data_IF_545327143636
#
_entry.id   IF_545327143636
#
_cell.length_a   1.000
_cell.length_b   1.000
_cell.length_c   1.000
_cell.angle_alpha   90.00
_cell.angle_beta   90.00
_cell.angle_gamma   90.00
#
_symmetry.space_group_name_H-M   'P 1'
#
loop_
_entity.id
_entity.type
_entity.pdbx_description
1 polymer ?
#
# COMPACT_ATOMS: atom_id res chain seq x y z
N UNK A 1 -45.03 -40.72 -16.32
CA UNK A 1 -43.55 -40.18 -16.82
C UNK A 1 -42.70 -39.56 -15.67
N UNK A 2 -41.84 -39.22 -14.86
CA UNK A 2 -41.07 -38.55 -14.65
C UNK A 2 -40.77 -37.20 -15.38
N UNK A 3 -41.15 -35.96 -15.19
CA UNK A 3 -40.52 -35.12 -15.46
C UNK A 3 -39.18 -34.87 -15.23
N UNK A 4 -38.17 -34.50 -16.47
CA UNK A 4 -36.54 -34.16 -16.40
C UNK A 4 -36.24 -33.14 -15.22
N UNK A 5 -35.78 -33.07 -14.47
CA UNK A 5 -35.06 -32.30 -13.71
C UNK A 5 -35.75 -32.50 -12.46
N UNK A 6 -36.65 -33.15 -11.74
CA UNK A 6 -37.03 -33.15 -10.24
C UNK A 6 -36.65 -34.76 -9.63
N UNK A 7 -35.77 -35.03 -9.75
CA UNK A 7 -35.05 -36.20 -9.42
C UNK A 7 -35.58 -37.00 -8.18
N UNK A 8 -37.20 -37.40 -8.61
CA UNK A 8 -37.78 -37.93 -8.14
C UNK A 8 -38.43 -39.22 -9.11
N UNK A 9 -38.17 -40.86 -8.59
CA UNK A 9 -38.06 -41.53 -9.88
C UNK A 9 -38.99 -43.08 -8.78
N UNK A 10 -39.89 -43.55 -9.77
CA UNK A 10 -40.96 -44.38 -8.72
C UNK A 10 -39.80 -45.81 -9.39
N UNK A 11 -40.00 -46.45 -7.80
CA UNK A 11 -39.38 -47.99 -7.73
C UNK A 11 -39.43 -48.81 -8.21
N UNK A 12 -39.27 -50.10 -8.47
CA UNK A 12 -39.63 -51.73 -8.84
C UNK A 12 -40.74 -52.00 -7.33
N UNK A 13 -40.64 -52.30 -6.31
CA UNK A 13 -41.28 -52.19 -4.93
C UNK A 13 -42.46 -51.21 -5.10
N UNK A 14 -42.66 -50.24 -6.35
CA UNK A 14 -43.78 -49.59 -5.97
C UNK A 14 -43.75 -48.32 -5.36
N UNK A 15 -42.93 -47.97 -4.81
CA UNK A 15 -42.38 -46.96 -3.94
C UNK A 15 -42.22 -45.84 -5.02
N UNK A 16 -42.43 -44.17 -4.69
CA UNK A 16 -41.18 -42.87 -5.13
C UNK A 16 -40.16 -43.04 -4.16
N UNK A 17 -39.31 -42.51 -4.86
CA UNK A 17 -38.01 -42.58 -4.08
C UNK A 17 -37.83 -40.81 -4.23
N UNK A 18 -37.55 -40.06 -3.70
CA UNK A 18 -37.50 -38.97 -4.24
C UNK A 18 -35.61 -38.28 -3.44
N UNK A 19 -34.88 -38.36 -4.48
CA UNK A 19 -33.17 -37.83 -4.07
C UNK A 19 -33.14 -36.38 -4.09
N UNK A 20 -32.17 -36.17 -3.16
CA UNK A 20 -31.68 -34.44 -2.83
C UNK A 20 -30.04 -34.69 -2.46
N UNK A 21 -29.01 -33.74 -2.54
CA UNK A 21 -28.14 -33.74 -1.94
C UNK A 21 -28.24 -32.93 -0.57
N UNK A 22 -27.65 -33.69 0.50
CA UNK A 22 -27.25 -33.92 1.68
C UNK A 22 -26.20 -33.12 2.33
N UNK A 23 -24.77 -32.90 1.82
CA UNK A 23 -23.93 -32.24 1.71
C UNK A 23 -22.90 -32.39 0.50
N UNK A 24 -21.84 -31.78 0.68
CA UNK A 24 -20.56 -31.88 -0.60
C UNK A 24 -19.29 -32.21 0.34
N UNK A 25 -18.48 -33.71 0.14
CA UNK A 25 -17.56 -33.64 0.13
C UNK A 25 -16.27 -32.76 0.23
N UNK A 26 -15.27 -32.77 1.08
CA UNK A 26 -13.66 -32.05 1.13
C UNK A 26 -14.08 -32.09 -0.39
N UNK A 27 -13.56 -33.18 -1.22
CA UNK A 27 -13.10 -32.54 -2.72
C UNK A 27 -14.42 -32.25 -3.99
N UNK A 28 -15.75 -31.90 -2.80
CA UNK A 28 -16.71 -30.95 -4.01
C UNK A 28 -18.09 -32.04 -4.45
N UNK A 29 -17.08 -33.19 -4.19
CA UNK A 29 -18.45 -34.14 -4.67
C UNK A 29 -19.61 -34.39 -3.68
N UNK A 30 -20.70 -34.40 -4.39
CA UNK A 30 -22.46 -34.24 -3.66
C UNK A 30 -22.18 -35.52 -3.29
N UNK A 31 -22.62 -35.76 -1.96
CA UNK A 31 -23.61 -36.73 -1.10
C UNK A 31 -25.07 -36.43 -1.21
N UNK A 32 -25.20 -37.36 -1.19
CA UNK A 32 -26.89 -37.95 -1.65
C UNK A 32 -27.68 -38.02 -0.54
N UNK A 33 -28.58 -37.44 -0.14
CA UNK A 33 -30.04 -38.42 0.44
C UNK A 33 -31.17 -38.88 -0.03
N UNK A 34 -31.95 -39.42 -0.02
CA UNK A 34 -33.30 -39.99 -0.04
C UNK A 34 -33.99 -40.30 0.93
N UNK A 35 -35.57 -39.57 0.41
CA UNK A 35 -37.09 -39.81 0.97
C UNK A 35 -37.62 -41.00 0.00
N UNK A 36 -38.59 -41.30 1.25
CA UNK A 36 -39.29 -42.67 0.24
C UNK A 36 -41.06 -42.15 0.53
N UNK A 37 -41.87 -42.46 -0.60
CA UNK A 37 -43.39 -42.50 -0.13
C UNK A 37 -44.36 -43.15 -1.34
N UNK A 38 -45.42 -43.51 -0.97
CA UNK A 38 -46.09 -44.25 -1.62
C UNK A 38 -46.73 -43.70 -3.10
N UNK A 39 -46.61 -42.28 -2.85
CA UNK A 39 -47.32 -41.62 -3.97
C UNK A 39 -46.12 -40.45 -4.54
N UNK A 40 -45.97 -40.12 -5.52
CA UNK A 40 -45.16 -39.26 -6.38
C UNK A 40 -45.53 -37.94 -5.30
N UNK A 41 -46.71 -37.35 -5.25
CA UNK A 41 -46.83 -35.83 -4.42
C UNK A 41 -46.43 -35.96 -3.38
N UNK A 42 -46.50 -36.81 -2.46
CA UNK A 42 -45.86 -37.37 -0.97
C UNK A 42 -44.32 -37.36 -1.04
N UNK A 43 -43.99 -38.09 -2.37
CA UNK A 43 -42.24 -37.60 -2.30
C UNK A 43 -41.55 -36.47 -2.40
N UNK A 44 -42.52 -36.04 -3.34
CA UNK A 44 -41.86 -34.53 -3.67
C UNK A 44 -42.25 -33.57 -2.61
N UNK A 45 -43.19 -33.20 -1.71
CA UNK A 45 -43.22 -33.05 -0.58
C UNK A 45 -42.12 -33.45 0.70
N UNK A 46 -41.92 -35.19 0.75
CA UNK A 46 -41.04 -34.86 2.14
C UNK A 46 -39.51 -34.57 1.25
N UNK A 47 -39.19 -34.45 -0.14
CA UNK A 47 -37.87 -33.70 -0.63
C UNK A 47 -38.04 -32.47 -0.44
N UNK A 48 -38.62 -31.81 -0.69
CA UNK A 48 -38.72 -30.87 -0.49
C UNK A 48 -38.63 -30.04 1.10
N UNK A 49 -39.33 -30.86 1.95
CA UNK A 49 -39.25 -30.74 3.46
C UNK A 49 -37.24 -30.88 4.23
N UNK A 50 -37.21 -31.78 3.52
CA UNK A 50 -35.59 -32.42 3.58
C UNK A 50 -34.82 -31.57 3.45
N UNK A 51 -35.27 -30.36 2.47
CA UNK A 51 -34.02 -29.68 1.46
C UNK A 51 -34.36 -28.32 2.40
N UNK A 52 -35.28 -27.89 3.26
CA UNK A 52 -35.67 -26.63 4.10
C UNK A 52 -35.00 -27.08 5.37
N UNK A 53 -35.38 -28.59 5.44
CA UNK A 53 -34.66 -29.09 6.96
C UNK A 53 -32.97 -28.53 7.23
N UNK A 54 -32.01 -28.65 5.82
CA UNK A 54 -30.88 -28.51 5.62
C UNK A 54 -30.32 -27.13 5.47
N UNK A 55 -31.39 -26.56 4.74
CA UNK A 55 -31.26 -24.95 4.62
C UNK A 55 -31.01 -24.55 6.39
N UNK A 56 -32.22 -24.65 6.71
CA UNK A 56 -32.65 -24.30 8.00
C UNK A 56 -31.69 -24.95 9.21
N UNK A 57 -31.13 -25.72 9.20
CA UNK A 57 -29.90 -26.36 10.12
C UNK A 57 -28.54 -25.48 9.76
N UNK A 58 -28.51 -25.36 8.04
CA UNK A 58 -27.17 -24.38 7.79
C UNK A 58 -27.19 -22.90 8.24
N UNK A 59 -28.25 -22.50 8.44
CA UNK A 59 -28.40 -21.16 8.86
C UNK A 59 -28.28 -21.11 10.78
N UNK A 60 -28.91 -22.03 10.90
CA UNK A 60 -28.87 -22.40 12.66
C UNK A 60 -27.66 -22.51 12.87
N UNK A 61 -26.73 -23.33 12.41
CA UNK A 61 -25.40 -23.82 12.53
C UNK A 61 -24.08 -22.23 12.45
N UNK A 62 -24.90 -21.29 11.27
CA UNK A 62 -23.98 -19.95 10.95
C UNK A 62 -24.78 -19.12 11.84
N UNK A 63 -25.81 -19.04 12.48
CA UNK A 63 -26.13 -18.36 13.44
C UNK A 63 -25.34 -18.50 14.63
N UNK A 64 -25.12 -19.76 15.32
CA UNK A 64 -24.02 -20.48 16.17
C UNK A 64 -23.08 -20.05 16.43
N UNK A 65 -22.09 -20.26 15.13
CA UNK A 65 -21.19 -19.46 14.99
C UNK A 65 -20.97 -18.54 15.19
N UNK A 66 -21.53 -17.60 14.49
CA UNK A 66 -21.55 -16.15 14.91
C UNK A 66 -21.35 -15.67 16.18
N UNK A 67 -22.34 -16.76 17.33
CA UNK A 67 -22.26 -16.36 18.49
C UNK A 67 -20.91 -16.83 19.85
N UNK A 68 -19.87 -17.53 18.61
CA UNK A 68 -18.93 -18.24 19.69
C UNK A 68 -17.51 -17.44 18.95
N UNK A 69 -17.63 -16.30 18.15
CA UNK A 69 -16.08 -15.18 17.70
C UNK A 69 -16.93 -14.19 18.77
N UNK A 70 -16.01 -13.83 20.02
CA UNK A 70 -15.62 -12.84 20.59
C UNK A 70 -15.45 -11.32 19.40
N UNK A 71 -16.40 -10.39 19.76
CA UNK A 71 -16.39 -9.26 18.97
C UNK A 71 -14.93 -8.81 18.87
N UNK A 72 -14.58 -8.27 17.00
CA UNK A 72 -13.25 -8.31 16.73
C UNK A 72 -13.06 -6.69 17.01
N UNK A 73 -12.62 -5.89 17.16
CA UNK A 73 -12.33 -4.35 17.18
C UNK A 73 -11.61 -4.26 15.93
N UNK A 74 -11.52 -3.04 15.68
CA UNK A 74 -10.70 -2.46 14.97
C UNK A 74 -8.94 -2.33 15.48
N UNK A 75 -8.93 -1.79 16.30
CA UNK A 75 -8.05 -1.50 17.14
C UNK A 75 -7.08 -2.97 17.09
N UNK A 76 -7.30 -4.00 17.90
CA UNK A 76 -7.38 -5.22 17.91
C UNK A 76 -6.92 -6.15 16.89
N UNK A 77 -7.15 -5.93 15.49
CA UNK A 77 -6.77 -6.34 14.25
C UNK A 77 -5.94 -5.27 13.61
N UNK A 78 -6.02 -4.06 14.11
CA UNK A 78 -4.51 -3.26 13.31
C UNK A 78 -3.35 -3.78 13.95
N UNK A 79 -3.48 -3.64 15.35
CA UNK A 79 -2.19 -4.14 16.03
C UNK A 79 -1.50 -5.80 15.65
N UNK A 80 -3.00 -6.34 15.63
CA UNK A 80 -2.14 -8.08 15.25
C UNK A 80 -1.71 -8.02 13.86
N UNK A 81 -2.74 -6.87 12.81
CA UNK A 81 -1.94 -7.17 11.45
C UNK A 81 -0.27 -6.55 11.63
N UNK A 82 0.02 -5.68 12.28
CA UNK A 82 1.09 -4.67 12.39
C UNK A 82 2.01 -5.51 13.08
N UNK A 83 2.05 -6.09 13.99
CA UNK A 83 2.93 -7.14 14.31
C UNK A 83 3.14 -8.75 13.58
N UNK A 84 2.20 -9.06 12.79
CA UNK A 84 2.26 -9.89 11.86
C UNK A 84 3.40 -9.50 10.41
N UNK A 85 3.23 -8.44 10.21
CA UNK A 85 4.18 -7.68 9.17
C UNK A 85 5.29 -6.86 9.07
N UNK A 86 5.87 -6.76 10.94
CA UNK A 86 6.79 -5.97 10.92
C UNK A 86 8.02 -6.76 10.56
N UNK A 87 8.52 -7.54 10.86
CA UNK A 87 9.36 -8.21 10.18
C UNK A 87 10.01 -8.20 8.86
N UNK A 88 8.76 -8.62 7.81
CA UNK A 88 8.18 -8.63 6.60
C UNK A 88 8.95 -6.90 5.82
N UNK A 89 8.77 -6.58 6.18
CA UNK A 89 8.72 -4.77 5.50
C UNK A 89 9.60 -4.16 5.92
N UNK A 90 10.13 -3.12 5.11
CA UNK A 90 10.57 -2.27 5.45
C UNK A 90 10.33 -0.96 6.70
N UNK A 91 11.42 -0.05 7.51
CA UNK A 91 11.38 0.76 8.39
C UNK A 91 10.07 1.85 7.77
N UNK A 92 10.21 2.07 6.65
CA UNK A 92 9.68 3.42 6.02
C UNK A 92 8.36 2.79 5.61
N UNK A 93 8.15 1.42 5.46
CA UNK A 93 6.64 1.05 4.82
C UNK A 93 5.49 1.31 5.98
N UNK A 94 6.53 -0.08 7.26
CA UNK A 94 6.21 0.24 8.87
C UNK A 94 5.47 1.54 9.39
N UNK A 95 6.32 2.47 8.88
CA UNK A 95 5.95 3.90 9.82
C UNK A 95 4.29 4.37 8.97
N UNK A 96 4.81 4.30 7.53
CA UNK A 96 3.71 4.52 6.68
C UNK A 96 2.48 4.30 7.14
N UNK A 97 2.27 2.93 7.53
CA UNK A 97 1.33 2.32 7.81
C UNK A 97 0.70 2.53 9.30
N UNK A 98 1.80 2.83 10.12
CA UNK A 98 1.29 3.35 11.69
C UNK A 98 1.03 4.86 11.60
N UNK A 99 1.10 5.67 10.45
CA UNK A 99 0.77 6.49 10.58
C UNK A 99 -0.79 6.95 10.13
N UNK A 100 -1.17 6.04 9.14
CA UNK A 100 -2.55 5.90 8.50
C UNK A 100 -2.86 5.39 9.43
N UNK A 101 -2.67 4.16 10.03
CA UNK A 101 -3.35 3.64 11.25
C UNK A 101 -4.18 4.63 12.45
N UNK A 102 -2.87 5.31 12.95
CA UNK A 102 -3.21 6.52 13.96
C UNK A 102 -3.63 7.75 13.58
N UNK A 103 -3.32 8.02 12.13
CA UNK A 103 -4.08 9.31 11.72
C UNK A 103 -5.51 9.42 11.13
N UNK A 104 -5.68 8.43 10.42
CA UNK A 104 -7.03 7.83 10.09
C UNK A 104 -7.82 7.48 10.34
N UNK A 105 -7.91 5.79 10.34
CA UNK A 105 -7.79 4.75 10.49
C UNK A 105 -8.56 4.64 11.81
N UNK A 106 -7.77 4.61 12.49
CA UNK A 106 -8.15 4.34 14.03
C UNK A 106 -9.13 5.78 15.18
N UNK A 107 -8.67 6.53 14.53
CA UNK A 107 -9.81 8.04 15.36
C UNK A 107 -11.22 7.64 14.65
N UNK A 108 -11.59 6.93 13.53
CA UNK A 108 -13.18 6.67 13.19
C UNK A 108 -13.34 5.36 13.48
N UNK A 109 -12.56 4.45 13.54
CA UNK A 109 -12.90 2.72 13.62
C UNK A 109 -12.57 2.08 14.79
N UNK A 110 -11.65 2.59 15.65
CA UNK A 110 -11.10 2.22 16.92
C UNK A 110 -11.82 1.24 17.78
N UNK A 111 -12.84 1.57 18.17
CA UNK A 111 -14.19 0.63 18.89
C UNK A 111 -15.18 0.10 17.86
N UNK A 112 -15.26 0.39 16.28
CA UNK A 112 -16.00 -0.50 15.81
C UNK A 112 -15.44 -1.79 15.56
N UNK A 113 -16.70 -2.61 16.14
CA UNK A 113 -16.87 -4.13 15.93
C UNK A 113 -16.85 -4.37 14.00
N UNK A 114 -15.50 -5.43 13.73
CA UNK A 114 -15.51 -5.68 12.55
C UNK A 114 -16.81 -6.17 11.94
N UNK A 115 -17.78 -6.49 11.96
CA UNK A 115 -19.13 -6.74 11.62
C UNK A 115 -20.15 -5.73 11.24
N UNK A 116 -19.84 -4.23 11.82
CA UNK A 116 -20.26 -3.23 11.35
C UNK A 116 -19.89 -2.67 9.96
N UNK A 117 -18.56 -2.89 9.87
CA UNK A 117 -17.41 -2.50 8.22
C UNK A 117 -18.04 -2.40 7.19
N UNK A 118 -19.04 -2.08 6.81
CA UNK A 118 -19.98 -2.08 5.45
C UNK A 118 -19.13 -1.29 4.35
N UNK A 119 -19.20 -1.68 3.04
CA UNK A 119 -19.17 -1.63 2.37
C UNK A 119 -19.19 0.34 2.24
N UNK A 120 -20.65 0.59 2.45
CA UNK A 120 -21.19 1.89 2.61
C UNK A 120 -20.32 2.56 3.78
N UNK A 121 -20.05 2.37 4.83
CA UNK A 121 -19.28 3.27 6.03
C UNK A 121 -17.70 3.38 5.22
N UNK A 122 -17.28 2.28 5.41
CA UNK A 122 -15.97 2.49 4.44
C UNK A 122 -16.08 3.67 3.10
N UNK A 123 -17.32 3.38 2.30
CA UNK A 123 -17.46 4.54 1.40
C UNK A 123 -17.70 5.67 1.91
N UNK A 124 -18.42 6.27 2.70
CA UNK A 124 -18.89 7.38 3.39
C UNK A 124 -17.11 8.07 4.46
N UNK A 125 -16.47 7.19 4.96
CA UNK A 125 -15.34 7.52 5.41
C UNK A 125 -14.32 8.36 4.43
N UNK A 126 -14.47 7.40 3.34
CA UNK A 126 -13.54 7.78 2.46
C UNK A 126 -13.87 9.38 1.69
N UNK A 127 -14.99 9.32 1.63
CA UNK A 127 -15.63 11.09 0.64
C UNK A 127 -15.21 11.82 1.92
N UNK A 128 -15.88 11.50 3.36
CA UNK A 128 -15.32 12.97 4.40
C UNK A 128 -13.81 12.59 4.33
N UNK A 129 -13.49 11.80 4.11
CA UNK A 129 -11.62 12.24 3.90
C UNK A 129 -11.15 13.29 2.44
N UNK A 130 -11.83 12.92 1.45
CA UNK A 130 -11.32 13.47 0.05
C UNK A 130 -12.02 15.30 0.80
N UNK A 131 -13.63 15.52 1.11
CA UNK A 131 -14.00 16.56 1.45
C UNK A 131 -13.46 17.39 2.74
N UNK A 132 -13.49 16.79 3.83
CA UNK A 132 -12.68 17.58 5.27
C UNK A 132 -11.18 17.00 5.85
N UNK A 133 -10.83 15.75 4.90
CA UNK A 133 -9.55 15.59 5.41
C UNK A 133 -8.22 16.30 5.56
N UNK A 134 -7.10 15.87 6.29
CA UNK A 134 -6.01 16.73 6.89
C UNK A 134 -5.95 17.62 7.57
N UNK A 135 -5.30 18.45 7.63
CA UNK A 135 -4.86 19.26 9.05
C UNK A 135 -5.67 20.42 8.58
N UNK A 136 -5.68 20.92 7.36
CA UNK A 136 -6.27 22.11 7.12
C UNK A 136 -8.08 22.44 6.73
N UNK A 137 -8.51 20.97 6.79
CA UNK A 137 -9.92 20.54 6.65
C UNK A 137 -10.21 20.74 5.09
N UNK A 138 -9.11 20.68 4.32
CA UNK A 138 -9.71 21.19 2.87
C UNK A 138 -9.73 19.91 1.82
N UNK A 139 -9.62 18.79 2.51
CA UNK A 139 -9.62 17.24 2.38
C UNK A 139 -8.78 17.09 1.32
N UNK A 140 -8.16 15.55 1.79
CA UNK A 140 -7.14 14.48 1.34
C UNK A 140 -7.14 14.36 -0.64
N UNK A 141 -5.83 14.74 -0.69
CA UNK A 141 -5.98 14.13 -2.30
C UNK A 141 -6.09 12.33 -2.59
N UNK A 142 -6.70 12.46 -3.89
CA UNK A 142 -7.45 10.96 -4.12
C UNK A 142 -6.29 9.68 -3.91
N UNK A 143 -4.99 10.12 -4.19
CA UNK A 143 -3.94 9.35 -3.97
C UNK A 143 -4.02 9.05 -2.46
N UNK A 144 -3.72 10.21 -1.40
CA UNK A 144 -3.31 9.60 0.00
C UNK A 144 -5.20 8.96 0.09
N UNK A 145 -5.92 9.15 0.27
CA UNK A 145 -7.18 7.98 0.17
C UNK A 145 -6.91 6.71 -0.46
N UNK A 146 -6.84 7.01 -1.53
CA UNK A 146 -6.40 5.22 -1.67
C UNK A 146 -5.45 4.54 -1.33
N UNK A 147 -4.16 5.54 -0.74
CA UNK A 147 -3.16 4.72 0.26
C UNK A 147 -4.21 3.79 1.74
N UNK A 148 -4.87 5.22 2.09
CA UNK A 148 -5.45 4.81 3.21
C UNK A 148 -6.41 3.31 3.03
N UNK A 149 -7.45 3.75 2.19
CA UNK A 149 -8.23 2.41 1.44
C UNK A 149 -7.74 0.68 1.00
N UNK A 150 -6.32 1.20 0.73
CA UNK A 150 -5.18 0.46 0.23
C UNK A 150 -5.17 -0.55 1.72
N UNK A 151 -4.64 0.15 3.00
CA UNK A 151 -4.49 -0.50 3.94
C UNK A 151 -5.75 -0.88 4.44
N UNK A 152 -6.95 -0.39 5.05
CA UNK A 152 -8.13 -0.62 5.18
C UNK A 152 -8.15 -2.16 4.47
N UNK A 153 -8.40 -2.34 2.96
CA UNK A 153 -8.51 -3.38 2.44
C UNK A 153 -7.67 -4.40 3.06
N UNK A 154 -6.25 -4.07 3.37
CA UNK A 154 -5.27 -5.24 4.04
C UNK A 154 -5.72 -5.64 5.34
N UNK A 155 -5.84 -5.22 6.46
CA UNK A 155 -6.27 -5.29 7.25
C UNK A 155 -7.80 -6.59 7.28
N UNK A 156 -8.66 -6.18 6.48
CA UNK A 156 -9.97 -6.96 6.10
C UNK A 156 -9.56 -8.15 5.43
N UNK A 157 -8.45 -8.22 4.67
CA UNK A 157 -8.09 -9.68 4.20
C UNK A 157 -7.18 -10.17 5.45
N UNK A 158 -6.72 -9.59 6.00
CA UNK A 158 -6.08 -10.51 7.17
C UNK A 158 -7.29 -10.84 8.35
N UNK A 159 -8.36 -10.16 8.73
CA UNK A 159 -9.54 -10.41 9.24
C UNK A 159 -9.88 -12.06 8.83
N UNK A 160 -10.04 -12.25 6.97
CA UNK A 160 -9.97 -13.04 6.43
C UNK A 160 -9.80 -14.07 7.13
N UNK A 161 -8.30 -14.13 7.14
CA UNK A 161 -7.29 -15.22 7.14
C UNK A 161 -7.16 -15.76 8.33
N UNK A 162 -7.75 -14.76 9.60
CA UNK A 162 -7.61 -15.07 10.60
C UNK A 162 -9.20 -15.60 10.98
N UNK A 163 -9.75 -16.30 10.36
CA UNK A 163 -11.12 -16.69 10.51
C UNK A 163 -12.45 -15.64 10.35
N UNK A 164 -12.21 -14.27 10.61
CA UNK A 164 -13.23 -13.36 10.65
C UNK A 164 -13.97 -13.41 9.44
N UNK A 165 -15.19 -12.93 9.04
CA UNK A 165 -16.14 -12.92 8.00
C UNK A 165 -16.60 -10.86 8.05
N UNK A 166 -15.67 -10.22 7.67
CA UNK A 166 -16.38 -8.50 7.53
C UNK A 166 -17.23 -8.77 6.35
N UNK A 167 -18.30 -7.99 6.73
CA UNK A 167 -19.39 -7.49 5.66
C UNK A 167 -18.30 -6.69 4.48
N UNK A 168 -17.68 -6.48 4.25
CA UNK A 168 -16.90 -6.18 3.46
C UNK A 168 -15.44 -6.26 3.15
N UNK A 169 -15.16 -6.13 1.53
CA UNK A 169 -13.65 -6.01 1.18
C UNK A 169 -12.82 -5.39 0.70
N UNK A 170 -14.05 -4.11 0.85
CA UNK A 170 -13.31 -2.75 0.50
C UNK A 170 -13.48 -2.71 -1.35
N UNK A 171 -14.05 -3.94 -2.07
CA UNK A 171 -13.37 -3.72 -3.62
C UNK A 171 -14.52 -3.20 -4.79
N UNK A 172 -15.21 -2.74 -3.79
CA UNK A 172 -16.43 -2.30 -4.28
C UNK A 172 -16.31 -0.63 -4.14
N UNK A 173 -15.58 -0.11 -3.66
CA UNK A 173 -15.38 1.09 -3.27
C UNK A 173 -14.45 2.19 -4.50
N UNK A 174 -14.73 2.95 -4.86
CA UNK A 174 -13.88 3.29 -6.05
C UNK A 174 -14.25 4.67 -6.14
N UNK A 175 -12.43 4.87 -5.66
CA UNK A 175 -11.81 6.59 -5.93
C UNK A 175 -11.71 7.18 -7.18
N UNK A 176 -11.82 8.01 -8.04
CA UNK A 176 -11.14 8.72 -9.15
C UNK A 176 -9.97 8.98 -8.62
N UNK A 177 -9.13 8.75 -9.63
CA UNK A 177 -7.98 9.90 -9.72
C UNK A 177 -7.59 10.25 -10.82
N UNK A 178 -7.55 11.85 -10.94
CA UNK A 178 -6.95 12.47 -11.91
C UNK A 178 -5.47 12.16 -12.00
N UNK A 179 -4.87 11.78 -13.71
CA UNK A 179 -3.60 11.69 -13.61
C UNK A 179 -2.69 13.13 -13.09
N UNK A 180 -1.65 13.25 -12.37
CA UNK A 180 -1.27 14.30 -11.77
C UNK A 180 -0.28 15.09 -13.09
N UNK A 181 -0.78 16.11 -13.45
CA UNK A 181 0.40 16.62 -14.66
C UNK A 181 1.62 16.48 -14.77
N UNK A 182 2.67 16.04 -15.45
CA UNK A 182 3.87 15.90 -15.40
C UNK A 182 4.56 17.32 -16.13
N UNK A 183 5.09 18.13 -15.05
CA UNK A 183 6.08 19.23 -15.03
C UNK A 183 7.32 19.16 -15.49
N UNK A 184 7.84 19.61 -16.77
CA UNK A 184 9.01 19.42 -17.39
C UNK A 184 9.47 20.56 -17.69
N UNK A 185 11.00 20.56 -16.57
CA UNK A 185 11.48 21.87 -16.60
C UNK A 185 11.95 22.07 -18.39
N UNK A 186 12.35 23.26 -18.99
CA UNK A 186 12.11 23.45 -20.50
C UNK A 186 13.41 23.69 -20.60
N UNK A 187 13.99 23.12 -21.98
CA UNK A 187 15.16 23.48 -21.94
C UNK A 187 15.99 24.30 -21.74
N UNK A 188 15.30 25.62 -22.40
CA UNK A 188 15.84 27.15 -22.28
C UNK A 188 15.72 27.02 -20.14
N UNK A 189 15.29 26.67 -19.68
CA UNK A 189 15.24 26.70 -18.15
C UNK A 189 16.41 26.35 -17.68
N UNK A 190 16.06 24.64 -18.13
CA UNK A 190 17.37 24.09 -18.12
C UNK A 190 18.67 24.74 -18.05
N UNK A 191 18.98 25.39 -19.50
CA UNK A 191 20.65 25.96 -19.68
C UNK A 191 20.69 27.18 -18.73
N UNK A 192 19.42 27.97 -18.29
CA UNK A 192 19.58 28.63 -17.63
C UNK A 192 19.90 28.70 -16.19
N UNK A 193 19.13 27.04 -15.72
CA UNK A 193 20.19 26.61 -14.10
C UNK A 193 21.54 26.08 -14.34
N UNK A 194 21.79 25.32 -15.49
CA UNK A 194 23.06 24.91 -15.54
C UNK A 194 24.10 26.26 -15.38
N UNK A 195 23.78 27.37 -16.24
CA UNK A 195 24.84 28.09 -16.19
C UNK A 195 25.13 29.12 -14.71
N UNK A 196 24.16 29.32 -14.34
CA UNK A 196 23.78 29.42 -13.27
C UNK A 196 24.80 28.65 -11.44
N UNK A 197 24.49 27.20 -11.93
CA UNK A 197 24.91 26.10 -10.47
C UNK A 197 26.56 26.06 -11.23
N UNK A 198 27.00 26.31 -12.28
CA UNK A 198 28.52 26.16 -12.85
C UNK A 198 29.33 27.40 -12.44
N UNK A 199 28.34 28.77 -12.35
CA UNK A 199 29.22 29.98 -12.01
C UNK A 199 28.99 29.76 -10.00
N UNK A 200 28.22 29.42 -9.66
CA UNK A 200 28.18 29.27 -7.87
C UNK A 200 28.81 27.55 -7.53
N UNK A 201 29.68 27.54 -7.70
CA UNK A 201 29.89 26.07 -7.80
C UNK A 201 30.11 25.79 -5.80
N UNK A 202 29.63 24.35 -5.34
CA UNK A 202 29.42 24.06 -3.92
C UNK A 202 28.93 22.75 -4.20
N UNK A 203 29.07 22.59 -3.27
CA UNK A 203 28.67 20.61 -2.88
C UNK A 203 27.15 20.81 -2.95
N UNK A 204 26.17 21.56 -2.80
CA UNK A 204 24.80 21.57 -3.04
C UNK A 204 24.55 21.30 -4.50
N UNK A 205 25.27 22.47 -4.82
CA UNK A 205 25.05 22.90 -6.32
C UNK A 205 25.70 21.58 -7.25
N UNK A 206 26.80 20.91 -7.18
CA UNK A 206 27.09 19.54 -7.61
C UNK A 206 26.19 19.02 -7.18
N UNK A 207 25.03 18.63 -6.11
CA UNK A 207 23.90 17.90 -6.69
C UNK A 207 23.37 17.99 -6.71
N UNK A 208 22.68 19.30 -7.57
CA UNK A 208 21.44 19.51 -8.50
C UNK A 208 21.78 19.10 -10.01
N UNK A 209 23.01 19.50 -10.10
CA UNK A 209 23.85 18.85 -11.26
C UNK A 209 23.87 17.40 -11.42
N UNK A 210 24.37 16.76 -10.72
CA UNK A 210 24.42 15.61 -10.83
C UNK A 210 23.24 14.61 -10.82
N UNK A 211 21.95 15.61 -9.90
CA UNK A 211 20.48 15.00 -10.17
C UNK A 211 20.21 15.12 -11.91
N UNK A 212 20.48 16.57 -12.45
CA UNK A 212 20.19 16.84 -13.65
C UNK A 212 20.72 15.76 -15.01
N UNK A 213 21.86 15.55 -14.61
CA UNK A 213 22.68 14.63 -15.45
C UNK A 213 22.37 13.15 -15.66
N UNK A 214 22.35 12.76 -14.01
CA UNK A 214 22.06 11.41 -13.96
C UNK A 214 20.71 10.55 -13.59
N UNK A 215 19.58 11.47 -13.73
CA UNK A 215 18.33 10.87 -13.32
C UNK A 215 18.26 10.68 -11.55
N UNK A 216 19.46 10.70 -10.96
CA UNK A 216 19.37 10.27 -9.55
C UNK A 216 18.23 10.94 -8.31
N UNK A 217 17.62 9.95 -7.87
CA UNK A 217 16.64 10.30 -6.95
C UNK A 217 17.23 11.47 -5.75
N UNK A 218 16.70 12.25 -5.14
CA UNK A 218 16.87 13.13 -3.95
C UNK A 218 17.77 12.50 -2.99
N UNK A 219 16.60 11.15 -2.51
CA UNK A 219 17.56 10.32 -1.57
C UNK A 219 18.85 9.50 -1.82
N UNK A 220 18.66 9.75 -3.27
CA UNK A 220 20.36 8.66 -3.59
C UNK A 220 21.70 9.49 -3.72
N UNK A 221 20.96 10.91 -3.96
CA UNK A 221 22.33 12.09 -4.02
C UNK A 221 22.39 12.51 -2.79
N UNK A 222 21.34 12.69 -1.84
CA UNK A 222 21.84 12.75 0.00
C UNK A 222 22.85 11.13 0.39
N UNK A 223 22.64 10.23 -0.15
CA UNK A 223 23.37 9.48 0.39
C UNK A 223 24.56 8.88 -0.10
N UNK A 224 25.09 9.45 -1.23
CA UNK A 224 26.13 9.23 -1.91
C UNK A 224 27.29 9.79 -1.56
N UNK A 225 28.54 8.78 -1.72
CA UNK A 225 30.00 9.11 -1.22
C UNK A 225 30.87 9.42 -2.31
N UNK A 226 31.83 9.64 -1.59
CA UNK A 226 32.84 10.14 -2.53
C UNK A 226 33.70 8.82 -3.54
N UNK A 227 33.26 7.99 -2.18
CA UNK A 227 33.90 6.23 -2.70
C UNK A 227 32.86 5.76 -3.61
N UNK A 228 31.57 5.91 -3.88
CA UNK A 228 30.87 5.52 -5.18
C UNK A 228 31.42 6.00 -6.26
N UNK A 229 32.12 6.71 -6.37
CA UNK A 229 32.88 7.36 -7.85
C UNK A 229 34.06 6.77 -8.30
N UNK A 230 33.36 6.04 -9.24
CA UNK A 230 34.63 5.20 -10.14
C UNK A 230 35.61 6.42 -11.30
N UNK A 231 36.48 7.52 -10.92
CA UNK A 231 37.02 8.24 -12.15
C UNK A 231 37.32 7.34 -13.13
N UNK A 232 38.23 6.85 -12.69
CA UNK A 232 38.83 5.93 -14.01
C UNK A 232 37.54 5.82 -14.96
N UNK A 233 36.24 4.64 -14.84
CA UNK A 233 35.15 4.38 -15.39
C UNK A 233 34.41 5.61 -15.60
N UNK A 234 34.39 6.61 -14.93
CA UNK A 234 33.77 8.19 -15.45
C UNK A 234 31.92 7.33 -14.87
N UNK A 235 32.06 6.87 -13.96
CA UNK A 235 30.76 6.62 -13.42
C UNK A 235 30.52 6.34 -11.69
N UNK A 236 28.94 6.70 -11.22
CA UNK A 236 29.13 6.66 -10.09
C UNK A 236 28.11 4.96 -10.10
N UNK A 237 28.52 4.78 -8.77
CA UNK A 237 27.67 3.09 -8.39
C UNK A 237 26.27 3.71 -7.46
N UNK A 238 25.28 3.41 -7.58
CA UNK A 238 23.97 4.08 -6.77
C UNK A 238 23.81 2.54 -5.95
N UNK A 239 23.58 2.69 -4.70
CA UNK A 239 23.36 1.41 -4.10
C UNK A 239 22.39 2.09 -2.42
N UNK A 240 22.62 3.32 -2.32
CA UNK A 240 22.16 3.55 -1.06
C UNK A 240 20.85 4.56 -1.24
N UNK A 241 20.18 4.79 -0.47
CA UNK A 241 18.87 6.05 -0.74
C UNK A 241 18.84 6.60 1.17
N UNK A 242 18.79 7.73 1.31
CA UNK A 242 18.84 8.66 2.65
C UNK A 242 16.93 8.91 2.60
N UNK A 243 16.32 9.07 3.94
CA UNK A 243 15.23 9.25 4.17
C UNK A 243 15.12 9.53 5.66
N UNK A 244 14.34 10.56 5.79
CA UNK A 244 13.95 11.14 7.69
C UNK A 244 12.95 10.39 7.38
N UNK A 245 12.37 9.30 8.68
CA UNK A 245 11.32 8.72 8.99
C UNK A 245 11.27 9.47 10.41
N UNK A 246 10.29 9.29 10.80
CA UNK A 246 9.53 9.14 12.19
C UNK A 246 9.41 8.02 12.74
N UNK A 247 9.76 8.32 14.24
CA UNK A 247 9.69 7.01 15.43
C UNK A 247 8.80 7.02 15.79
N UNK A 248 7.89 5.82 15.68
CA UNK A 248 6.67 5.60 16.24
C UNK A 248 6.48 6.17 17.36
N UNK A 249 5.92 6.32 18.73
CA UNK A 249 5.67 6.44 20.12
C UNK A 249 6.67 6.82 20.38
N UNK A 250 7.67 7.79 20.25
CA UNK A 250 8.96 8.05 21.30
C UNK A 250 8.26 9.32 21.63
N UNK A 251 8.64 9.77 22.47
CA UNK A 251 8.30 10.95 23.48
C UNK A 251 10.00 11.85 23.34
N UNK A 252 11.00 11.60 23.04
CA UNK A 252 12.26 12.10 23.35
C UNK A 252 12.81 12.50 21.52
N UNK A 253 12.45 11.51 20.93
CA UNK A 253 12.97 11.72 19.46
C UNK A 253 11.78 11.36 18.49
N UNK A 254 11.34 12.53 17.53
CA UNK A 254 10.16 12.44 16.56
C UNK A 254 10.70 11.75 15.45
N UNK A 255 11.90 11.99 14.69
CA UNK A 255 12.05 11.79 13.87
C UNK A 255 14.31 11.06 13.70
N UNK A 256 14.60 10.18 12.86
CA UNK A 256 15.39 10.06 12.88
C UNK A 256 15.69 9.83 10.97
N UNK A 257 17.37 10.10 10.92
CA UNK A 257 17.44 9.82 9.29
C UNK A 257 18.13 8.40 9.21
N UNK A 258 17.92 7.56 8.13
CA UNK A 258 18.07 6.27 8.01
C UNK A 258 18.29 6.20 6.17
N UNK A 259 19.57 5.55 6.15
CA UNK A 259 20.28 5.13 5.29
C UNK A 259 20.00 3.66 5.08
N UNK A 260 19.57 3.33 3.68
CA UNK A 260 19.15 2.00 3.38
C UNK A 260 19.51 1.76 2.03
N UNK A 261 19.74 0.31 1.70
CA UNK A 261 19.99 0.04 -0.19
C UNK A 261 18.31 0.22 -0.23
N UNK A 262 18.45 0.71 -1.94
CA UNK A 262 17.27 0.83 -2.31
C UNK A 262 16.01 0.12 -2.35
N UNK A 263 14.52 0.18 -3.13
CA UNK A 263 13.43 -0.65 -2.61
C UNK A 263 13.37 -2.10 -3.22
N UNK A 264 14.31 -2.10 -4.72
CA UNK A 264 14.52 -2.93 -5.37
C UNK A 264 15.54 -3.50 -5.89
N UNK A 265 16.51 -4.31 -6.15
CA UNK A 265 17.80 -4.46 -6.89
C UNK A 265 17.70 -3.76 -8.27
N UNK A 266 16.91 -3.60 -9.30
CA UNK A 266 17.22 -2.54 -10.18
C UNK A 266 17.07 -1.67 -9.67
N UNK A 267 17.09 -0.81 -8.29
CA UNK A 267 17.47 0.67 -8.27
C UNK A 267 18.94 0.73 -7.94
N UNK A 268 19.98 -0.17 -8.02
CA UNK A 268 20.72 -0.35 -7.69
C UNK A 268 21.98 -0.39 -9.02
N UNK A 269 22.29 0.78 -9.26
CA UNK A 269 23.06 0.37 -10.80
C UNK A 269 23.92 1.10 -10.89
N UNK A 270 25.23 1.08 -11.91
CA UNK A 270 25.75 1.94 -12.51
C UNK A 270 25.45 3.04 -13.40
N UNK A 271 25.39 4.74 -13.09
CA UNK A 271 25.60 5.48 -13.67
C UNK A 271 27.23 6.08 -14.51
N UNK A 272 26.61 6.66 -15.86
CA UNK A 272 28.20 6.88 -16.67
C UNK A 272 27.69 8.68 -16.10
N UNK A 273 29.11 9.32 -15.86
CA UNK A 273 29.20 10.83 -16.10
C UNK A 273 29.74 11.35 -16.95
N UNK A 274 29.38 12.23 -17.29
CA UNK A 274 29.76 12.95 -18.31
C UNK A 274 31.17 13.61 -18.11
N UNK A 275 32.47 13.76 -19.48
CA UNK A 275 33.40 14.30 -19.05
C UNK A 275 33.33 15.43 -18.36
N UNK A 276 32.60 16.17 -18.98
CA UNK A 276 32.88 18.18 -18.04
C UNK A 276 32.59 17.69 -17.38
N UNK A 277 31.46 17.20 -16.05
CA UNK A 277 30.73 17.30 -14.75
C UNK A 277 32.17 16.40 -14.02
N UNK A 278 32.89 15.21 -14.77
CA UNK A 278 33.86 14.70 -13.73
C UNK A 278 35.36 15.56 -14.40
N UNK A 279 35.56 16.34 -15.55
CA UNK A 279 36.56 17.29 -14.86
C UNK A 279 36.32 19.03 -14.21
N UNK A 280 35.04 19.29 -13.78
CA UNK A 280 34.66 19.95 -13.14
C UNK A 280 34.98 19.70 -11.61
N UNK A 281 34.35 18.12 -10.99
CA UNK A 281 34.05 17.51 -10.03
C UNK A 281 35.97 17.48 -9.39
N UNK A 282 36.94 16.95 -10.43
CA UNK A 282 38.11 16.73 -10.14
C UNK A 282 38.97 17.97 -10.14
N UNK A 283 38.72 19.68 -10.66
CA UNK A 283 39.16 20.53 -10.09
C UNK A 283 38.50 21.24 -9.19
N UNK A 284 37.32 21.60 -8.71
CA UNK A 284 36.29 22.07 -7.89
C UNK A 284 36.25 21.57 -6.88
N UNK A 285 36.58 19.58 -6.32
CA UNK A 285 36.71 19.23 -5.48
C UNK A 285 37.86 18.23 -5.01
N UNK A 286 39.10 18.71 -4.35
CA UNK A 286 40.28 18.24 -4.86
C UNK A 286 40.79 17.25 -3.46
N UNK A 287 39.57 17.52 -2.62
CA UNK A 287 39.77 16.56 -1.07
C UNK A 287 38.58 15.61 -0.83
N UNK A 288 38.43 15.02 -1.42
CA UNK A 288 37.03 14.05 -1.74
C UNK A 288 37.01 13.01 -0.98
N UNK A 289 36.41 13.39 0.57
CA UNK A 289 36.41 12.08 1.89
C UNK A 289 34.48 12.13 2.15
N UNK A 290 34.31 11.09 2.40
CA UNK A 290 32.76 11.28 3.05
C UNK A 290 31.52 11.61 1.97
N UNK A 291 30.83 12.22 2.34
CA UNK A 291 29.10 12.28 2.03
C UNK A 291 29.50 13.44 0.87
N UNK A 292 29.27 13.31 -0.54
CA UNK A 292 29.14 14.23 -1.29
C UNK A 292 28.96 15.18 -1.41
N UNK A 293 27.26 15.40 -1.06
CA UNK A 293 26.90 16.41 0.14
C UNK A 293 27.27 16.60 1.51
N UNK A 294 28.06 17.31 1.36
CA UNK A 294 28.44 17.53 3.27
C UNK A 294 28.01 19.22 3.75
N UNK A 295 27.77 18.96 5.20
CA UNK A 295 27.85 20.34 5.73
C UNK A 295 29.60 20.89 5.72
N UNK A 296 29.74 21.97 6.41
CA UNK A 296 30.65 22.49 7.05
C UNK A 296 32.08 21.45 8.29
N UNK A 297 30.68 20.91 9.05
CA UNK A 297 30.44 19.68 9.89
C UNK A 297 31.12 18.31 8.98
N UNK A 298 31.15 18.00 8.16
CA UNK A 298 31.32 16.83 7.21
C UNK A 298 30.06 15.94 7.56
N UNK A 299 29.10 16.58 7.71
CA UNK A 299 28.09 16.08 8.38
C UNK A 299 26.75 15.83 6.92
N UNK A 300 26.39 14.89 6.77
CA UNK A 300 25.64 15.00 5.52
C UNK A 300 24.23 16.27 5.39
N UNK A 301 23.89 16.56 4.08
CA UNK A 301 22.61 17.11 3.62
C UNK A 301 21.32 16.21 3.65
N UNK A 302 20.56 16.85 4.30
CA UNK A 302 19.14 15.57 4.16
C UNK A 302 18.56 16.13 3.02
N UNK A 303 17.92 15.12 2.49
CA UNK A 303 16.87 15.76 1.38
C UNK A 303 15.72 16.42 1.13
N UNK A 304 15.28 16.82 2.12
CA UNK A 304 14.39 18.00 2.14
C UNK A 304 15.18 19.25 2.14
N UNK A 305 16.67 19.57 3.00
CA UNK A 305 17.29 20.74 2.54
C UNK A 305 17.47 20.82 0.88
N UNK A 306 17.92 19.62 0.67
CA UNK A 306 18.36 19.61 -0.83
C UNK A 306 16.84 19.93 -2.01
N UNK A 307 15.94 19.46 -1.45
CA UNK A 307 14.85 20.33 -2.30
C UNK A 307 14.36 21.97 -2.24
N UNK A 308 14.53 21.91 -0.55
CA UNK A 308 14.08 23.88 -0.65
C UNK A 308 15.21 24.78 -1.50
N UNK A 309 16.85 24.20 -1.47
CA UNK A 309 17.63 24.19 -1.58
C UNK A 309 17.52 24.20 -3.39
N UNK A 310 17.24 23.70 -4.29
CA UNK A 310 16.92 23.53 -5.34
C UNK A 310 15.38 24.42 -6.22
N UNK A 311 14.81 24.76 -4.73
CA UNK A 311 13.34 25.99 -5.15
C UNK A 311 14.14 27.38 -4.57
N UNK A 312 15.12 27.20 -4.40
CA UNK A 312 16.02 28.64 -4.05
C UNK A 312 16.43 29.29 -5.13
N UNK A 313 17.32 28.06 -5.88
CA UNK A 313 18.16 28.00 -7.11
C UNK A 313 17.62 28.13 -8.68
N UNK A 314 16.08 27.85 -8.19
CA UNK A 314 15.26 28.26 -9.59
C UNK A 314 14.38 29.51 -9.45
N UNK A 315 14.21 29.66 -8.20
CA UNK A 315 13.81 31.28 -8.13
C UNK A 315 14.59 32.39 -7.98
N UNK A 316 16.22 32.39 -7.85
CA UNK A 316 17.21 33.21 -8.07
C UNK A 316 17.88 32.68 -9.50
N UNK A 317 17.74 32.00 -10.03
CA UNK A 317 18.26 32.13 -11.66
C UNK A 317 17.05 32.60 -12.24
N UNK A 318 16.07 33.17 -12.11
CA UNK A 318 14.70 33.57 -12.86
C UNK A 318 14.42 32.47 -13.67
N UNK A 319 14.29 31.31 -13.05
CA UNK A 319 13.38 30.38 -14.19
C UNK A 319 12.16 30.22 -13.23
N UNK A 320 11.46 31.24 -13.73
CA UNK A 320 9.87 31.05 -13.59
C UNK A 320 9.39 29.42 -14.22
N UNK A 321 8.85 28.50 -13.44
CA UNK A 321 7.80 27.99 -13.84
C UNK A 321 6.35 28.35 -13.98
N UNK A 322 6.68 28.67 -15.47
CA UNK A 322 4.92 29.05 -15.95
C UNK A 322 4.06 27.75 -15.95
#
# INVERSE_FOLDING_TARGET
MSRKGENIYKRKDGRWEGRYIKARSQSGKAVYGYVYAPTYKEAKRKRSQAIINIESNLTAFHKISENTIPPCFIRKLANDWMNSIQSQIKKSSYVKYHNILHSYILPEFDNVPLNELTSSRIQKFCDDLLIHGGSSGEGLSPKTVLDILSLMRSLLRYAQIQGYQPPSNGKDILIRQTAPDTVVIPRSSQEILCRYLYANMSERNLGILLCLFTGMRVGEICALKWEDFSFQEKSIHVHNTMQRLQIPDSTTQKTCVVITSPKSKCSIRTIPIPDRLIQLIQKEFPNRQGYVLATVNEKYIEPRTMQNLFSLCTENSVVWFL
#
